data_IF_709274173832
#
_entry.id   IF_709274173832
#
_cell.length_a   1.000
_cell.length_b   1.000
_cell.length_c   1.000
_cell.angle_alpha   90.00
_cell.angle_beta   90.00
_cell.angle_gamma   90.00
#
_symmetry.space_group_name_H-M   'P 1'
#
loop_
_entity.id
_entity.type
_entity.pdbx_description
1 polymer ?
#
# COMPACT_ATOMS: atom_id res chain seq x y z
N UNK A 1 19.33 59.70 42.77
CA UNK A 1 20.48 58.41 41.97
C UNK A 1 19.38 57.26 42.04
N UNK A 2 18.81 57.24 40.82
CA UNK A 2 18.67 55.86 40.64
C UNK A 2 18.80 54.50 40.11
N UNK A 3 18.42 53.63 41.03
CA UNK A 3 18.37 51.81 40.53
C UNK A 3 17.61 50.89 41.45
N UNK A 4 17.15 50.21 40.64
CA UNK A 4 16.91 48.80 40.10
C UNK A 4 15.23 48.84 39.99
N UNK A 5 14.67 48.44 39.25
CA UNK A 5 13.36 47.66 38.80
C UNK A 5 13.72 47.14 37.40
N UNK A 6 14.52 46.34 37.24
CA UNK A 6 14.46 45.50 35.85
C UNK A 6 14.66 44.03 35.31
N UNK A 7 15.50 43.35 36.51
CA UNK A 7 15.61 42.18 36.67
C UNK A 7 14.69 40.55 36.70
N UNK A 8 12.95 41.29 37.21
CA UNK A 8 12.43 40.32 37.57
C UNK A 8 11.58 39.82 36.24
N UNK A 9 11.05 40.58 35.26
CA UNK A 9 10.09 40.14 34.43
C UNK A 9 11.08 39.22 33.11
N UNK A 10 12.44 39.55 32.84
CA UNK A 10 12.95 39.32 32.19
C UNK A 10 13.17 37.01 32.44
N UNK A 11 13.12 36.88 33.73
CA UNK A 11 13.49 35.41 34.04
C UNK A 11 11.63 34.78 33.83
N UNK A 12 10.70 35.59 33.92
CA UNK A 12 9.97 35.08 34.29
C UNK A 12 9.62 34.67 32.69
N UNK A 13 9.42 35.00 31.66
CA UNK A 13 9.17 35.30 30.20
C UNK A 13 10.01 33.95 29.84
N UNK A 14 11.49 33.67 30.24
CA UNK A 14 12.18 32.79 30.05
C UNK A 14 11.98 31.33 30.40
N UNK A 15 11.01 31.56 31.70
CA UNK A 15 10.72 30.54 32.07
C UNK A 15 9.30 29.80 31.61
N UNK A 16 8.48 30.71 30.85
CA UNK A 16 7.38 30.41 30.27
C UNK A 16 7.46 29.88 28.98
N UNK A 17 8.75 30.57 28.23
CA UNK A 17 8.95 29.98 27.20
C UNK A 17 9.73 28.50 27.01
N UNK A 18 10.55 28.80 28.14
CA UNK A 18 11.02 27.23 28.35
C UNK A 18 10.01 25.94 28.74
N UNK A 19 8.96 26.47 29.21
CA UNK A 19 7.90 25.70 30.11
C UNK A 19 7.06 25.33 28.85
N UNK A 20 6.33 26.23 28.05
CA UNK A 20 6.05 26.15 26.56
C UNK A 20 6.61 25.19 25.76
N UNK A 21 8.28 25.28 25.66
CA UNK A 21 9.08 24.48 24.53
C UNK A 21 9.34 22.87 25.35
N UNK A 22 9.22 22.74 26.36
CA UNK A 22 8.98 21.59 26.84
C UNK A 22 7.57 20.80 26.92
N UNK A 23 6.55 21.21 26.83
CA UNK A 23 5.21 20.91 26.65
C UNK A 23 5.11 20.23 25.48
N UNK A 24 5.31 21.26 24.29
CA UNK A 24 5.77 21.03 22.82
C UNK A 24 6.76 19.38 22.53
N UNK A 25 7.59 19.74 23.15
CA UNK A 25 8.59 18.73 23.25
C UNK A 25 7.96 17.29 23.48
N UNK A 26 7.06 17.36 24.82
CA UNK A 26 6.35 16.19 25.17
C UNK A 26 5.26 15.68 24.55
N UNK A 27 4.35 16.51 23.89
CA UNK A 27 3.49 16.44 22.90
C UNK A 27 4.27 15.71 21.50
N UNK A 28 5.06 16.23 21.08
CA UNK A 28 5.43 15.57 19.79
C UNK A 28 6.31 14.55 20.23
N UNK A 29 6.45 14.08 21.19
CA UNK A 29 7.63 13.15 21.43
C UNK A 29 6.27 12.48 21.41
N UNK A 30 4.98 12.16 22.16
CA UNK A 30 4.01 11.31 22.37
C UNK A 30 3.32 11.18 21.38
N UNK A 31 2.87 12.18 20.22
CA UNK A 31 2.56 11.64 19.23
C UNK A 31 3.48 10.54 17.87
N UNK A 32 4.64 10.95 18.50
CA UNK A 32 5.48 9.87 17.67
C UNK A 32 5.94 8.63 17.92
N UNK A 33 5.20 8.24 19.62
CA UNK A 33 5.18 7.11 20.10
C UNK A 33 3.43 6.51 19.91
N UNK A 34 2.43 7.09 18.71
CA UNK A 34 1.03 6.67 18.17
C UNK A 34 1.63 5.62 17.14
N UNK A 35 2.58 5.97 16.35
CA UNK A 35 2.48 5.48 15.04
C UNK A 35 3.51 4.33 15.24
N UNK A 36 3.00 3.36 14.82
CA UNK A 36 3.99 1.65 14.77
C UNK A 36 5.56 1.77 14.06
N UNK A 37 6.03 0.80 13.48
CA UNK A 37 6.42 0.61 12.17
C UNK A 37 6.20 1.11 11.49
N UNK A 38 6.02 1.99 10.46
CA UNK A 38 5.78 2.33 8.94
C UNK A 38 6.63 1.76 7.84
N UNK A 39 5.75 1.09 7.12
CA UNK A 39 6.26 0.46 5.97
C UNK A 39 6.45 1.15 4.72
N UNK A 40 7.56 1.41 3.62
CA UNK A 40 7.54 2.46 2.11
C UNK A 40 7.14 0.81 1.11
N UNK A 41 5.94 0.73 0.66
CA UNK A 41 5.13 0.36 -0.62
C UNK A 41 5.32 0.87 -1.82
N UNK A 42 6.07 0.60 -2.79
CA UNK A 42 6.06 0.45 -4.16
C UNK A 42 5.66 -0.58 -4.76
N UNK A 43 3.94 0.19 -5.36
CA UNK A 43 2.94 -0.69 -5.54
C UNK A 43 2.72 -1.23 -7.26
N UNK A 44 3.96 -1.35 -7.94
CA UNK A 44 3.94 -0.87 -9.08
C UNK A 44 2.67 -2.09 -10.27
N UNK A 45 2.98 -1.38 -11.24
CA UNK A 45 1.97 -2.33 -12.15
C UNK A 45 2.62 -3.87 -12.55
N UNK A 46 3.76 -3.88 -12.71
CA UNK A 46 4.58 -5.27 -12.93
C UNK A 46 5.35 -6.31 -11.61
N UNK A 47 5.96 -5.33 -10.66
CA UNK A 47 6.52 -5.68 -9.66
C UNK A 47 6.01 -4.64 -8.57
N UNK A 48 6.22 -5.14 -7.36
CA UNK A 48 6.16 -4.34 -5.95
C UNK A 48 7.38 -4.68 -4.74
N UNK A 49 7.29 -3.79 -4.39
CA UNK A 49 8.56 -3.72 -3.71
C UNK A 49 8.18 -3.02 -2.06
N UNK A 50 8.69 -3.74 -1.05
CA UNK A 50 8.39 -3.31 0.16
C UNK A 50 10.03 -2.60 0.89
N UNK A 51 10.08 -1.95 1.61
CA UNK A 51 11.34 -1.08 2.44
C UNK A 51 10.72 -0.63 3.76
N UNK A 52 11.53 -0.52 4.18
CA UNK A 52 11.45 0.03 5.98
C UNK A 52 12.33 1.02 6.66
N UNK A 53 12.59 1.96 7.38
CA UNK A 53 13.45 2.98 7.62
C UNK A 53 13.82 2.27 9.08
N UNK A 54 15.22 1.95 9.61
CA UNK A 54 15.26 0.95 10.41
C UNK A 54 17.28 1.12 10.64
N UNK A 55 17.27 1.58 12.27
CA UNK A 55 18.60 1.51 12.72
C UNK A 55 19.54 2.31 11.39
N UNK A 56 18.88 3.63 11.08
CA UNK A 56 19.68 4.74 10.08
C UNK A 56 19.64 4.78 8.91
N UNK A 57 19.28 3.62 8.33
CA UNK A 57 18.88 3.30 6.76
C UNK A 57 17.67 2.77 6.33
N UNK A 58 17.52 2.90 5.02
CA UNK A 58 16.48 1.82 4.53
C UNK A 58 16.92 0.33 4.12
N UNK A 59 16.04 -0.15 4.22
CA UNK A 59 16.20 -1.78 4.06
C UNK A 59 15.01 -1.78 3.29
N UNK A 60 15.38 -2.77 1.97
CA UNK A 60 14.13 -3.38 1.45
C UNK A 60 14.10 -4.75 1.38
N UNK A 61 13.09 -5.42 1.29
CA UNK A 61 13.07 -6.59 2.36
C UNK A 61 12.70 -7.52 1.22
N UNK A 62 13.66 -8.68 1.42
CA UNK A 62 13.37 -9.67 0.59
C UNK A 62 12.35 -10.72 1.37
N UNK A 63 11.37 -10.78 -0.04
CA UNK A 63 10.68 -11.80 0.21
C UNK A 63 10.50 -13.40 0.88
N UNK A 64 10.18 -14.51 0.84
CA UNK A 64 10.39 -15.30 1.17
C UNK A 64 11.17 -16.47 0.50
N UNK A 65 11.14 -15.96 -1.21
CA UNK A 65 12.10 -16.87 -2.41
C UNK A 65 13.57 -15.44 -2.26
N UNK A 66 13.63 -14.73 -1.65
CA UNK A 66 14.52 -13.67 -1.35
C UNK A 66 14.80 -12.81 -2.81
N UNK A 67 13.31 -12.87 -3.00
CA UNK A 67 13.37 -11.44 -3.81
C UNK A 67 13.34 -10.23 -3.38
N UNK A 68 13.81 -9.31 -3.86
CA UNK A 68 13.38 -7.18 -3.28
C UNK A 68 12.32 -7.21 -3.92
N UNK A 69 12.05 -7.48 -5.16
CA UNK A 69 10.47 -7.24 -6.14
C UNK A 69 9.57 -8.58 -6.15
N UNK A 70 8.70 -8.44 -5.96
CA UNK A 70 7.62 -9.56 -6.34
C UNK A 70 6.89 -8.99 -7.41
N UNK A 71 6.56 -10.10 -7.84
CA UNK A 71 5.45 -9.98 -9.08
C UNK A 71 4.30 -9.28 -8.47
N UNK A 72 3.32 -8.47 -9.51
CA UNK A 72 1.81 -7.72 -8.87
C UNK A 72 0.89 -8.32 -9.65
N UNK A 73 1.31 -9.89 -9.11
CA UNK A 73 0.40 -10.92 -9.85
C UNK A 73 -0.51 -11.34 -8.76
N UNK A 74 -1.90 -11.97 -8.80
CA UNK A 74 -2.42 -12.80 -8.39
C UNK A 74 -3.20 -13.89 -9.12
N UNK A 75 -3.22 -15.14 -8.61
CA UNK A 75 -3.73 -16.69 -9.21
C UNK A 75 -4.78 -17.14 -8.52
N UNK A 76 -6.47 -17.66 -8.76
CA UNK A 76 -6.83 -18.78 -8.10
C UNK A 76 -6.77 -19.56 -8.81
N UNK A 77 -6.35 -20.79 -7.80
CA UNK A 77 -6.27 -22.13 -8.14
C UNK A 77 -7.92 -22.81 -7.55
N UNK A 78 -7.95 -24.34 -7.61
CA UNK A 78 -9.17 -24.87 -6.80
C UNK A 78 -8.20 -25.47 -5.44
N UNK A 79 -7.35 -25.08 -4.68
CA UNK A 79 -6.61 -24.96 -4.03
C UNK A 79 -6.94 -23.86 -2.71
N UNK A 80 -6.41 -23.01 -3.42
CA UNK A 80 -5.74 -21.88 -2.85
C UNK A 80 -5.68 -20.48 -3.98
N UNK A 81 -5.46 -19.23 -3.42
CA UNK A 81 -4.71 -17.73 -3.88
C UNK A 81 -3.05 -17.77 -4.01
N UNK A 82 -2.97 -17.44 -5.18
CA UNK A 82 -1.36 -17.49 -5.16
C UNK A 82 -1.03 -16.41 -5.28
N UNK A 83 -0.51 -15.50 -4.83
CA UNK A 83 0.33 -14.35 -5.37
C UNK A 83 1.69 -13.93 -4.97
N UNK A 84 2.46 -13.21 -6.27
CA UNK A 84 3.92 -13.10 -6.53
C UNK A 84 3.90 -13.84 -7.63
N UNK A 85 5.67 -14.16 -7.02
CA UNK A 85 6.44 -15.70 -7.98
C UNK A 85 5.53 -16.66 -8.63
N UNK A 86 4.67 -17.50 -7.54
CA UNK A 86 3.66 -18.25 -7.47
C UNK A 86 2.69 -18.18 -8.39
N UNK A 87 1.91 -17.03 -8.69
CA UNK A 87 0.74 -16.59 -9.50
C UNK A 87 1.55 -16.53 -10.85
N UNK A 88 2.63 -15.97 -11.03
CA UNK A 88 3.64 -15.64 -12.13
C UNK A 88 3.73 -16.72 -13.11
N UNK A 89 4.56 -17.72 -12.11
CA UNK A 89 5.19 -19.10 -12.71
C UNK A 89 4.12 -20.03 -13.02
N UNK A 90 2.61 -19.55 -12.83
CA UNK A 90 1.70 -20.83 -13.21
C UNK A 90 1.05 -20.18 -14.68
N UNK A 91 1.48 -18.97 -15.00
CA UNK A 91 0.32 -18.40 -15.82
C UNK A 91 0.09 -18.84 -17.17
N UNK A 92 1.31 -19.35 -17.74
CA UNK A 92 1.09 -20.25 -19.17
C UNK A 92 0.33 -20.88 -18.83
N UNK A 93 -0.46 -21.57 -18.16
CA UNK A 93 -1.30 -23.01 -18.07
C UNK A 93 -2.57 -22.47 -17.13
N UNK A 94 -2.43 -21.29 -16.56
CA UNK A 94 -4.02 -21.40 -16.01
C UNK A 94 -4.27 -19.89 -16.60
N UNK A 95 -4.58 -19.40 -17.48
CA UNK A 95 -3.69 -17.55 -18.02
C UNK A 95 -5.46 -17.04 -17.33
N UNK A 96 -6.57 -17.79 -17.74
CA UNK A 96 -8.07 -16.60 -17.57
C UNK A 96 -8.01 -16.40 -16.06
N UNK A 97 -7.15 -17.63 -15.23
CA UNK A 97 -7.50 -17.29 -13.52
C UNK A 97 -6.50 -16.70 -12.86
N UNK A 98 -5.03 -15.61 -14.09
CA UNK A 98 -3.93 -15.41 -13.18
C UNK A 98 -4.10 -13.93 -13.91
N UNK A 99 -4.40 -13.13 -12.66
CA UNK A 99 -4.73 -11.84 -12.67
C UNK A 99 -3.24 -10.44 -12.66
N UNK A 100 -3.04 -10.09 -13.49
CA UNK A 100 -1.85 -9.33 -13.07
C UNK A 100 -1.94 -7.67 -14.01
N UNK A 101 -1.47 -6.78 -13.99
CA UNK A 101 -1.41 -5.44 -15.13
C UNK A 101 -2.75 -4.79 -14.52
N UNK A 102 -3.25 -5.15 -13.09
CA UNK A 102 -4.75 -4.16 -12.21
C UNK A 102 -4.12 -3.19 -12.19
N UNK A 103 -3.12 -2.48 -12.10
CA UNK A 103 -2.78 -0.91 -11.84
C UNK A 103 -3.35 -0.02 -12.90
N UNK A 104 -3.09 -0.86 -14.07
CA UNK A 104 -3.73 -0.17 -15.40
C UNK A 104 -5.41 0.25 -15.34
N UNK A 105 -5.88 -0.62 -14.60
CA UNK A 105 -7.54 -0.36 -14.18
C UNK A 105 -8.25 0.05 -13.06
N UNK A 106 -7.09 0.32 -12.25
CA UNK A 106 -7.47 0.90 -10.50
C UNK A 106 -8.27 2.23 -10.76
N UNK A 107 -9.17 3.06 -10.52
CA UNK A 107 -10.08 3.90 -10.47
C UNK A 107 -10.16 4.66 -11.73
N UNK A 108 -10.36 3.79 -12.71
CA UNK A 108 -10.87 3.75 -14.28
C UNK A 108 -12.30 4.24 -14.19
N UNK A 109 -12.75 3.88 -15.25
CA UNK A 109 -14.26 4.11 -15.39
C UNK A 109 -14.39 2.94 -16.84
N UNK A 110 -14.71 2.04 -16.50
CA UNK A 110 -14.99 0.63 -17.85
C UNK A 110 -15.13 0.97 -19.36
N UNK A 111 -15.57 2.13 -19.52
CA UNK A 111 -15.30 2.48 -20.99
C UNK A 111 -14.12 3.75 -21.66
N UNK A 112 -13.36 3.72 -20.52
CA UNK A 112 -12.29 4.38 -20.31
C UNK A 112 -10.85 3.90 -21.84
N UNK A 113 -10.47 4.37 -23.08
CA UNK A 113 -10.01 3.72 -23.97
C UNK A 113 -8.79 2.81 -23.78
N UNK A 114 -8.46 3.38 -22.26
CA UNK A 114 -7.21 2.33 -22.04
C UNK A 114 -7.54 1.12 -21.92
N UNK A 115 -8.90 0.94 -20.62
CA UNK A 115 -9.85 -0.04 -20.58
C UNK A 115 -9.88 -0.99 -21.37
N UNK A 116 -10.51 -0.04 -22.42
CA UNK A 116 -10.88 -1.37 -23.52
C UNK A 116 -9.78 -1.93 -24.31
N UNK A 117 -8.81 -0.93 -24.36
CA UNK A 117 -7.30 -1.67 -24.92
C UNK A 117 -7.15 -3.05 -24.71
N UNK A 118 -6.47 -2.68 -23.02
CA UNK A 118 -6.18 -3.74 -21.73
C UNK A 118 -6.73 -4.81 -22.35
N UNK A 119 -8.02 -4.86 -22.07
CA UNK A 119 -9.32 -5.96 -22.15
C UNK A 119 -8.79 -6.86 -23.42
N UNK A 120 -8.51 -6.10 -24.45
CA UNK A 120 -7.94 -6.86 -25.80
C UNK A 120 -6.65 -7.46 -25.52
N UNK A 121 -5.96 -7.58 -24.67
CA UNK A 121 -4.47 -7.82 -24.48
C UNK A 121 -4.56 -8.62 -23.33
N UNK A 122 -5.18 -9.17 -22.56
CA UNK A 122 -5.17 -9.56 -21.26
C UNK A 122 -6.26 -10.97 -21.63
N UNK A 123 -5.56 -12.52 -20.79
CA UNK A 123 -6.19 -13.58 -20.65
C UNK A 123 -7.57 -13.55 -20.14
N UNK A 124 -7.42 -12.84 -19.02
CA UNK A 124 -8.85 -12.96 -17.95
C UNK A 124 -9.69 -12.06 -18.42
N UNK A 125 -11.05 -12.26 -18.04
CA UNK A 125 -12.38 -11.57 -17.74
C UNK A 125 -12.61 -10.28 -17.37
N UNK A 126 -12.85 -9.21 -17.90
CA UNK A 126 -12.90 -7.61 -17.50
C UNK A 126 -14.65 -7.86 -17.87
N UNK A 127 -15.19 -7.21 -16.84
CA UNK A 127 -16.80 -6.91 -16.74
C UNK A 127 -17.00 -5.29 -16.11
N UNK A 128 -18.25 -4.93 -16.82
CA UNK A 128 -18.69 -4.24 -16.48
C UNK A 128 -19.54 -3.81 -15.02
N UNK A 129 -19.15 -3.26 -14.42
CA UNK A 129 -19.98 -3.28 -13.28
C UNK A 129 -20.24 -1.80 -12.50
N UNK A 130 -21.38 -1.31 -12.72
CA UNK A 130 -21.99 -0.06 -12.53
C UNK A 130 -20.64 1.12 -13.00
N UNK A 131 -20.47 0.49 -14.05
CA UNK A 131 -19.73 2.22 -14.91
C UNK A 131 -18.29 1.46 -14.64
N UNK A 132 -17.95 0.75 -14.29
CA UNK A 132 -16.53 0.67 -13.46
C UNK A 132 -16.23 -0.68 -13.96
N UNK A 133 -14.63 -0.90 -14.20
CA UNK A 133 -13.97 -2.17 -14.78
C UNK A 133 -13.89 -3.38 -13.64
N UNK A 134 -14.26 -4.29 -13.39
CA UNK A 134 -14.36 -5.41 -12.80
C UNK A 134 -13.30 -6.72 -12.99
N UNK A 135 -12.95 -7.52 -12.32
CA UNK A 135 -12.02 -8.52 -12.92
C UNK A 135 -12.95 -10.01 -12.40
N UNK A 136 -13.60 -10.74 -13.59
CA UNK A 136 -14.49 -11.54 -13.48
C UNK A 136 -13.42 -12.98 -13.30
N UNK A 137 -13.77 -13.70 -12.64
CA UNK A 137 -12.52 -14.83 -12.66
C UNK A 137 -13.23 -16.13 -11.79
N UNK A 138 -12.90 -17.42 -12.60
CA UNK A 138 -13.45 -18.73 -11.24
C UNK A 138 -12.75 -19.01 -10.42
N UNK A 139 -12.87 -19.68 -9.23
CA UNK A 139 -12.47 -19.67 -7.95
C UNK A 139 -12.52 -20.92 -8.18
N UNK A 140 -12.03 -21.97 -6.47
CA UNK A 140 -12.45 -23.00 -6.26
C UNK A 140 -13.92 -23.23 -6.60
N UNK A 141 -13.61 -24.49 -7.05
CA UNK A 141 -15.68 -25.32 -6.89
C UNK A 141 -16.03 -24.82 -8.56
N UNK A 142 -15.61 -24.23 -9.44
CA UNK A 142 -16.47 -23.36 -10.60
C UNK A 142 -16.94 -21.97 -10.20
N UNK A 143 -17.22 -21.98 -8.67
CA UNK A 143 -17.07 -20.84 -8.53
C UNK A 143 -16.90 -19.60 -9.42
N UNK A 144 -18.00 -18.22 -9.34
CA UNK A 144 -17.11 -17.53 -10.33
C UNK A 144 -17.56 -16.16 -9.61
N UNK A 145 -16.23 -15.19 -9.39
CA UNK A 145 -16.23 -14.41 -8.18
C UNK A 145 -15.77 -12.97 -9.33
N UNK A 146 -16.60 -11.68 -8.69
CA UNK A 146 -16.07 -10.44 -9.68
C UNK A 146 -15.21 -9.68 -8.32
N UNK A 147 -13.95 -9.76 -8.72
CA UNK A 147 -13.37 -8.40 -7.89
C UNK A 147 -13.04 -7.18 -8.61
N UNK A 148 -13.01 -6.08 -7.97
CA UNK A 148 -12.29 -4.75 -7.65
C UNK A 148 -11.11 -4.67 -8.11
N UNK A 149 -10.60 -4.09 -9.07
CA UNK A 149 -9.19 -3.61 -9.40
C UNK A 149 -8.60 -3.29 -7.60
N UNK A 150 -8.94 -2.77 -7.00
CA UNK A 150 -8.72 -2.28 -5.48
C UNK A 150 -8.66 -3.56 -4.72
N UNK A 151 -9.55 -4.50 -4.96
CA UNK A 151 -9.56 -5.82 -3.98
C UNK A 151 -8.25 -7.01 -4.09
N UNK A 152 -7.81 -6.89 -5.62
CA UNK A 152 -6.64 -7.74 -6.41
C UNK A 152 -5.86 -6.69 -5.90
N UNK A 153 -5.49 -5.61 -5.73
CA UNK A 153 -4.32 -5.14 -5.69
C UNK A 153 -4.19 -4.55 -4.22
N UNK A 154 -5.30 -5.12 -3.16
CA UNK A 154 -5.05 -4.89 -1.94
C UNK A 154 -4.33 -7.02 -1.68
N UNK A 155 -4.62 -7.53 -2.58
CA UNK A 155 -4.38 -8.99 -2.21
C UNK A 155 -2.43 -8.66 -2.18
N UNK A 156 -2.24 -7.79 -3.50
CA UNK A 156 -0.85 -7.86 -3.43
C UNK A 156 -0.17 -6.91 -2.22
N UNK A 157 -0.52 -6.05 -1.50
CA UNK A 157 -0.66 -5.06 -0.59
C UNK A 157 -0.20 -6.04 0.50
N UNK A 158 -1.43 -6.94 0.60
CA UNK A 158 -1.43 -7.84 1.90
C UNK A 158 0.90 -8.51 1.92
N UNK A 159 0.42 -9.60 0.45
CA UNK A 159 1.76 -10.11 0.68
C UNK A 159 3.13 -9.16 0.90
N UNK A 160 2.72 -7.80 0.59
CA UNK A 160 4.30 -6.99 0.75
C UNK A 160 4.00 -6.67 2.61
N UNK A 161 2.90 -6.19 2.89
CA UNK A 161 2.76 -6.26 4.48
C UNK A 161 3.56 -7.76 5.21
N UNK A 162 2.83 -8.61 4.51
CA UNK A 162 3.29 -10.37 5.02
C UNK A 162 4.89 -10.67 5.27
N UNK A 163 5.05 -9.58 4.01
CA UNK A 163 6.70 -9.99 3.92
C UNK A 163 7.50 -9.05 4.58
N UNK A 164 7.31 -7.93 5.23
CA UNK A 164 7.53 -6.63 5.86
C UNK A 164 7.57 -7.24 7.88
N UNK A 165 6.16 -7.89 7.79
CA UNK A 165 5.88 -8.79 8.88
C UNK A 165 6.64 -9.73 9.60
N UNK A 166 6.67 -10.38 7.98
CA UNK A 166 7.67 -11.72 8.80
C UNK A 166 9.19 -11.34 8.71
N UNK A 167 9.61 -10.64 8.59
CA UNK A 167 11.15 -9.66 8.33
C UNK A 167 11.27 -9.10 9.71
N UNK A 168 10.58 -8.24 10.33
CA UNK A 168 10.46 -7.33 11.21
C UNK A 168 9.92 -8.35 12.76
N UNK A 169 8.97 -9.43 12.47
CA UNK A 169 8.45 -10.00 14.11
C UNK A 169 7.62 -9.63 14.23
N UNK A 170 6.53 -8.81 14.05
CA UNK A 170 5.63 -8.13 14.57
C UNK A 170 4.08 -7.67 13.58
N UNK A 171 3.25 -7.25 13.63
CA UNK A 171 2.09 -6.71 12.86
C UNK A 171 2.38 -5.29 12.62
N UNK A 172 2.36 -5.11 11.47
CA UNK A 172 2.36 -3.75 10.92
C UNK A 172 0.91 -3.51 9.94
N UNK A 173 0.82 -1.96 10.21
CA UNK A 173 -0.53 -1.55 10.22
C UNK A 173 -0.65 -0.10 9.61
N UNK A 174 0.55 0.35 9.80
CA UNK A 174 0.61 1.82 9.02
C UNK A 174 1.38 1.56 7.38
N UNK A 175 1.86 2.69 6.53
CA UNK A 175 2.05 2.27 5.24
C UNK A 175 1.77 3.61 4.48
N UNK A 176 2.88 3.80 3.79
CA UNK A 176 3.00 4.87 2.73
C UNK A 176 2.99 4.05 1.56
N UNK A 177 2.26 4.18 0.32
CA UNK A 177 1.99 3.49 -0.99
C UNK A 177 2.06 4.13 -1.87
N UNK A 178 2.89 4.27 -3.00
CA UNK A 178 3.35 4.35 -4.33
C UNK A 178 2.15 4.72 -4.82
N UNK A 179 2.23 5.99 -5.65
CA UNK A 179 1.34 6.17 -6.70
C UNK A 179 2.03 6.84 -8.40
N UNK A 180 1.92 6.80 -9.58
CA UNK A 180 2.19 7.19 -10.52
C UNK A 180 1.94 8.92 -10.28
N UNK A 181 2.72 9.93 -10.38
CA UNK A 181 2.84 11.24 -10.77
C UNK A 181 1.32 11.54 -11.57
N UNK A 182 1.53 11.04 -12.43
CA UNK A 182 0.12 11.39 -13.75
C UNK A 182 -1.70 10.75 -12.81
N UNK A 183 -1.41 9.72 -11.48
CA UNK A 183 -2.19 9.26 -11.47
C UNK A 183 -3.68 10.56 -11.26
N UNK A 184 -4.46 10.45 -11.57
CA UNK A 184 -5.70 11.51 -11.22
C UNK A 184 -6.39 10.95 -9.53
N UNK A 185 -6.94 12.11 -8.67
CA UNK A 185 -7.64 11.41 -7.68
C UNK A 185 -8.74 10.43 -7.67
N UNK A 186 -9.32 9.98 -8.55
CA UNK A 186 -10.19 8.86 -8.35
C UNK A 186 -9.10 7.48 -8.43
N UNK A 187 -8.06 7.63 -9.19
CA UNK A 187 -7.26 6.74 -8.99
C UNK A 187 -5.94 6.17 -7.86
N UNK A 188 -5.98 7.39 -7.12
CA UNK A 188 -5.58 8.03 -5.92
C UNK A 188 -6.30 7.29 -4.64
N UNK A 189 -7.28 7.59 -4.45
CA UNK A 189 -8.54 7.29 -3.48
C UNK A 189 -8.72 5.68 -4.01
N UNK A 190 -8.51 4.86 -4.89
CA UNK A 190 -8.89 3.87 -4.85
C UNK A 190 -7.70 3.10 -4.82
N UNK A 191 -6.47 3.52 -4.94
CA UNK A 191 -5.18 2.70 -4.62
C UNK A 191 -5.31 2.86 -2.96
N UNK A 192 -5.71 3.86 -2.17
CA UNK A 192 -5.93 4.05 -0.63
C UNK A 192 -7.19 3.46 -0.22
N UNK A 193 -7.96 3.14 -1.15
CA UNK A 193 -9.05 1.77 -0.36
C UNK A 193 -8.15 0.39 -0.76
N UNK A 194 -7.53 0.21 -1.51
CA UNK A 194 -6.93 -1.27 -1.45
C UNK A 194 -5.97 -1.01 -0.23
N UNK A 195 -5.44 0.13 -0.08
CA UNK A 195 -4.54 -0.32 1.39
C UNK A 195 -5.13 -0.57 2.67
N UNK A 196 -6.31 0.28 2.77
CA UNK A 196 -7.77 0.06 3.57
C UNK A 196 -8.33 -1.62 3.19
N UNK A 197 -8.24 -2.27 2.79
CA UNK A 197 -8.85 -3.23 1.86
C UNK A 197 -7.62 -4.51 2.54
N UNK A 198 -6.46 -4.13 2.37
CA UNK A 198 -4.97 -4.71 2.80
C UNK A 198 -4.97 -4.53 4.36
N UNK A 199 -6.14 -3.84 5.29
CA UNK A 199 -5.70 -3.48 6.51
C UNK A 199 -4.10 -2.94 7.15
N UNK A 200 -4.03 -1.72 5.96
CA UNK A 200 -3.14 -0.85 6.33
C UNK A 200 -4.14 0.75 6.50
N UNK A 201 -3.41 1.10 6.98
CA UNK A 201 -3.63 2.91 7.36
C UNK A 201 -2.64 3.29 6.54
#
# INVERSE_FOLDING_TARGET
MARSWRASGSLVVLAIVLSGCFFAISIAKEEAAKLGTVIGIDLGTTYSCVGVYKNGHVEIIANDQGNRITPSWVAFTDSERLIGEAAKNQAAVNAERTIFDVKRLIGRKFEDKEVQRDMKLVPYKIVNKDGKPYIQVKIKDGETKVFSPEEISAMVLTKMKETAEAFLGKKIKDAVVTVPAYFNDAQRQATKDAGIIAGLN
#
